data_IF_363523925648
#
_entry.id   IF_363523925648
#
_cell.length_a   1.000
_cell.length_b   1.000
_cell.length_c   1.000
_cell.angle_alpha   90.00
_cell.angle_beta   90.00
_cell.angle_gamma   90.00
#
_symmetry.space_group_name_H-M   'P 1'
#
loop_
_entity.id
_entity.type
_entity.pdbx_description
1 polymer ?
#
# COMPACT_ATOMS: atom_id res chain seq x y z
N UNK A 1 9.57 -11.41 -18.87
CA UNK A 1 9.16 -9.63 -18.37
C UNK A 1 8.50 -10.47 -16.89
N UNK A 2 9.42 -9.86 -15.98
CA UNK A 2 8.26 -10.07 -14.50
C UNK A 2 7.05 -8.74 -14.31
N UNK A 3 6.34 -9.14 -13.92
CA UNK A 3 4.83 -8.41 -13.42
C UNK A 3 5.14 -7.51 -12.65
N UNK A 4 5.22 -6.31 -12.57
CA UNK A 4 4.12 -5.84 -11.15
C UNK A 4 4.17 -6.84 -10.39
N UNK A 5 2.73 -7.39 -10.25
CA UNK A 5 2.21 -7.90 -9.74
C UNK A 5 3.00 -9.64 -8.78
N UNK A 6 3.41 -9.90 -9.51
CA UNK A 6 4.80 -10.98 -9.39
C UNK A 6 5.67 -10.71 -8.04
N UNK A 7 5.91 -8.49 -8.39
CA UNK A 7 6.65 -8.27 -7.89
C UNK A 7 6.45 -7.98 -6.15
N UNK A 8 4.77 -7.58 -6.01
CA UNK A 8 4.09 -7.40 -5.26
C UNK A 8 3.75 -8.59 -4.52
N UNK A 9 3.52 -9.88 -4.84
CA UNK A 9 3.32 -10.85 -4.12
C UNK A 9 4.58 -11.85 -3.37
N UNK A 10 5.90 -11.46 -3.88
CA UNK A 10 7.46 -11.63 -3.68
C UNK A 10 7.50 -10.73 -2.13
N UNK A 11 6.65 -9.67 -2.20
CA UNK A 11 7.13 -8.27 -1.37
C UNK A 11 6.16 -8.74 -0.26
N UNK A 12 4.80 -9.17 -0.26
CA UNK A 12 3.72 -9.62 0.45
C UNK A 12 4.14 -10.88 0.86
N UNK A 13 4.83 -11.44 0.75
CA UNK A 13 5.57 -12.99 1.20
C UNK A 13 7.01 -12.59 2.20
N UNK A 14 7.30 -11.87 1.92
CA UNK A 14 8.49 -11.21 2.61
C UNK A 14 8.12 -10.39 3.69
N UNK A 15 6.79 -10.39 3.56
CA UNK A 15 6.15 -9.25 4.87
C UNK A 15 6.61 -7.66 4.61
N UNK A 16 7.43 -7.53 3.61
CA UNK A 16 7.67 -6.09 2.61
C UNK A 16 6.57 -4.84 2.64
N UNK A 17 5.52 -4.99 3.35
CA UNK A 17 4.45 -4.20 2.88
C UNK A 17 4.67 -2.62 2.87
N UNK A 18 5.64 -2.17 3.22
CA UNK A 18 6.30 -0.84 3.01
C UNK A 18 6.33 -0.67 1.34
N UNK A 19 7.37 -1.74 1.10
CA UNK A 19 7.82 -1.38 -0.33
C UNK A 19 6.48 -2.15 -1.55
N UNK A 20 5.69 -2.99 -0.84
CA UNK A 20 4.68 -3.32 -1.63
C UNK A 20 3.49 -2.29 -1.63
N UNK A 21 3.38 -1.32 -0.99
CA UNK A 21 2.58 -0.07 -1.24
C UNK A 21 3.06 0.99 -1.60
N UNK A 22 4.32 0.94 -1.66
CA UNK A 22 4.86 1.98 -2.59
C UNK A 22 5.03 1.55 -4.49
N UNK A 23 4.81 0.16 -4.44
CA UNK A 23 5.03 -0.36 -5.83
C UNK A 23 3.38 -0.66 -6.35
N UNK A 24 2.65 -0.63 -5.40
CA UNK A 24 1.00 -0.98 -5.71
C UNK A 24 0.68 0.95 -6.35
N UNK A 25 1.01 1.88 -5.50
CA UNK A 25 0.93 3.32 -6.08
C UNK A 25 1.31 3.76 -7.41
N UNK A 26 1.90 2.62 -7.56
CA UNK A 26 2.19 2.92 -9.65
C UNK A 26 1.48 2.01 -10.19
N UNK A 27 0.41 1.67 -9.69
CA UNK A 27 -0.56 0.62 -10.77
C UNK A 27 -1.71 1.31 -11.51
N UNK A 28 -1.80 1.33 -12.69
CA UNK A 28 -2.39 2.61 -13.85
C UNK A 28 -4.18 1.75 -12.84
N UNK A 29 -4.28 0.37 -12.47
CA UNK A 29 -5.56 -0.13 -12.36
C UNK A 29 -6.17 -0.26 -10.97
N UNK A 30 -6.15 0.47 -9.86
CA UNK A 30 -6.36 0.39 -8.67
C UNK A 30 -7.78 0.89 -8.02
N UNK A 31 -8.56 1.40 -9.36
CA UNK A 31 -9.82 1.40 -8.98
C UNK A 31 -10.33 2.77 -7.74
N UNK A 32 -11.56 1.66 -7.41
CA UNK A 32 -11.97 2.42 -6.25
C UNK A 32 -10.81 2.36 -4.63
N UNK A 33 -10.13 1.20 -4.97
CA UNK A 33 -8.98 1.07 -3.42
C UNK A 33 -7.90 1.98 -3.97
N UNK A 34 -7.74 2.72 -4.74
CA UNK A 34 -6.92 3.76 -5.61
C UNK A 34 -6.52 4.99 -4.05
N UNK A 35 -7.41 5.43 -3.60
CA UNK A 35 -7.60 6.32 -2.79
C UNK A 35 -6.97 5.60 -1.41
N UNK A 36 -6.95 4.80 -1.02
CA UNK A 36 -6.64 4.03 0.20
C UNK A 36 -5.43 3.75 -0.20
N UNK A 37 -4.79 3.30 -1.11
CA UNK A 37 -3.82 2.65 -0.96
C UNK A 37 -2.68 3.79 -1.50
N UNK A 38 -3.11 4.34 -1.74
CA UNK A 38 -2.51 6.25 -2.20
C UNK A 38 -2.61 7.33 -0.26
N UNK A 39 -3.23 6.91 0.42
CA UNK A 39 -3.00 6.93 1.59
C UNK A 39 -1.92 6.26 2.64
N UNK A 40 -2.30 5.03 2.31
CA UNK A 40 -1.05 4.00 3.17
C UNK A 40 0.69 4.65 2.45
N UNK A 41 0.31 5.08 0.94
CA UNK A 41 1.48 5.73 0.74
C UNK A 41 2.09 6.17 1.00
N UNK A 42 1.37 7.30 1.59
CA UNK A 42 1.92 8.29 2.11
C UNK A 42 1.84 8.63 3.46
N UNK A 43 1.47 7.43 4.39
CA UNK A 43 1.91 6.92 5.19
C UNK A 43 3.24 6.65 5.81
N UNK A 44 3.80 5.68 4.80
CA UNK A 44 4.81 5.08 4.71
C UNK A 44 5.97 6.03 4.40
N UNK A 45 5.45 7.25 3.13
CA UNK A 45 6.51 8.04 3.19
C UNK A 45 6.78 9.45 3.76
N UNK A 46 5.83 9.60 4.52
CA UNK A 46 5.26 10.62 5.48
C UNK A 46 4.79 10.58 6.84
N UNK A 47 5.14 9.47 7.70
CA UNK A 47 4.40 9.51 8.98
C UNK A 47 3.88 10.22 9.93
N UNK A 48 4.89 11.57 10.04
CA UNK A 48 4.86 12.51 10.79
C UNK A 48 3.69 13.39 10.58
N UNK A 49 3.59 13.87 8.76
CA UNK A 49 2.64 14.54 8.68
C UNK A 49 1.19 13.90 8.29
N UNK A 50 1.18 12.78 8.64
CA UNK A 50 -0.11 11.96 9.07
C UNK A 50 -0.72 12.20 10.48
N UNK A 51 0.58 12.35 11.52
CA UNK A 51 0.97 12.62 12.81
C UNK A 51 -0.36 13.57 13.03
N UNK A 52 0.44 14.58 12.44
CA UNK A 52 0.15 16.34 12.40
C UNK A 52 -1.08 16.18 12.04
N UNK A 53 -1.80 15.56 11.02
CA UNK A 53 -3.22 15.71 10.31
C UNK A 53 -4.21 15.17 11.55
N UNK A 54 -3.97 14.46 12.56
CA UNK A 54 -4.64 13.75 13.62
C UNK A 54 -5.04 12.28 13.33
N UNK A 55 -4.17 11.57 12.11
CA UNK A 55 -4.77 10.12 11.80
C UNK A 55 -3.29 9.35 12.03
N UNK A 56 -3.73 8.03 12.29
CA UNK A 56 -2.53 7.07 12.21
C UNK A 56 -2.32 6.51 11.66
N UNK A 57 -0.61 6.90 11.19
CA UNK A 57 0.07 6.26 9.84
C UNK A 57 -0.12 4.76 9.69
N UNK A 58 -0.32 4.00 11.20
CA UNK A 58 0.03 2.73 11.30
C UNK A 58 -1.37 2.00 10.73
N UNK A 59 -2.46 2.61 10.66
CA UNK A 59 -3.95 2.22 10.46
C UNK A 59 -3.90 2.71 9.14
N UNK A 60 -3.58 3.79 8.21
CA UNK A 60 -3.39 3.79 7.08
C UNK A 60 -2.78 3.02 6.24
N UNK A 61 -1.54 2.46 7.01
CA UNK A 61 -0.76 1.26 6.11
C UNK A 61 -1.52 0.06 6.35
N UNK A 62 -2.14 -0.16 7.64
CA UNK A 62 -3.05 -1.78 7.71
C UNK A 62 -4.34 -1.55 6.95
N UNK A 63 -4.77 -0.65 6.90
CA UNK A 63 -5.86 -0.60 5.71
C UNK A 63 -5.52 -0.66 3.85
N UNK A 64 -4.37 0.18 3.83
CA UNK A 64 -3.53 -0.03 2.56
C UNK A 64 -3.06 -1.71 2.01
N UNK A 65 -2.77 -2.22 3.55
CA UNK A 65 -2.63 -3.76 2.85
C UNK A 65 -3.91 -4.72 3.12
N UNK A 66 -4.89 -4.64 3.53
CA UNK A 66 -6.02 -4.80 3.88
C UNK A 66 -6.60 -5.02 1.87
N UNK A 67 -6.59 -3.40 1.73
CA UNK A 67 -7.32 -3.37 0.22
C UNK A 67 -6.25 -4.35 -0.81
N UNK A 68 -4.88 -4.37 -0.12
CA UNK A 68 -4.22 -4.90 -1.55
C UNK A 68 -4.56 -6.60 -1.69
N UNK A 69 -4.73 -7.08 -0.35
CA UNK A 69 -5.03 -8.39 -0.07
C UNK A 69 -6.33 -8.68 -0.46
N UNK A 70 -7.41 -8.00 -0.30
CA UNK A 70 -8.98 -8.16 -1.01
C UNK A 70 -8.23 -8.15 -2.37
N UNK A 71 -7.85 -6.96 -3.04
CA UNK A 71 -7.50 -7.08 -4.57
C UNK A 71 -6.93 -8.03 -5.28
N UNK A 72 -6.05 -8.72 -4.62
CA UNK A 72 -5.16 -9.17 -5.80
C UNK A 72 -5.23 -10.85 -4.77
N UNK A 73 -5.87 -10.96 -3.66
CA UNK A 73 -6.21 -11.96 -2.93
C UNK A 73 -4.63 -12.56 -2.88
N UNK A 74 -3.62 -12.11 -1.86
CA UNK A 74 -2.50 -12.14 -1.26
C UNK A 74 -2.98 -12.82 0.32
#
# INVERSE_FOLDING_TARGET
MKKKIDVLRELASNNDWEAAIKLAGSFPRLGNEARVITRAKEAVLRPEFQIQMGREPALLIAAGIDALKAKYRL
#
